data_IF_079550032324
#
_entry.id   IF_079550032324
#
_cell.length_a   1.000
_cell.length_b   1.000
_cell.length_c   1.000
_cell.angle_alpha   90.00
_cell.angle_beta   90.00
_cell.angle_gamma   90.00
#
_symmetry.space_group_name_H-M   'P 1'
#
loop_
_entity.id
_entity.type
_entity.pdbx_description
1 polymer ?
#
# COMPACT_ATOMS: atom_id res chain seq x y z
N UNK A 1 -32.03 -20.68 6.84
CA UNK A 1 -32.64 -19.35 6.33
C UNK A 1 -33.33 -18.42 6.72
N UNK A 2 -32.42 -17.53 7.33
CA UNK A 2 -32.88 -16.10 8.10
C UNK A 2 -32.84 -14.88 6.80
N UNK A 3 -34.27 -14.72 7.25
CA UNK A 3 -35.07 -13.87 6.16
C UNK A 3 -34.93 -12.38 6.63
N UNK A 4 -33.48 -11.83 5.84
CA UNK A 4 -33.25 -10.22 5.81
C UNK A 4 -34.13 -9.56 5.90
N UNK A 5 -34.90 -9.00 7.01
CA UNK A 5 -35.79 -7.83 6.78
C UNK A 5 -35.25 -6.82 6.46
N UNK A 6 -35.89 -6.21 5.11
CA UNK A 6 -35.19 -4.92 4.86
C UNK A 6 -35.95 -3.75 5.88
N UNK A 7 -35.04 -3.22 6.48
CA UNK A 7 -35.86 -1.99 7.34
C UNK A 7 -35.84 -0.74 6.91
N UNK A 8 -37.06 0.14 6.26
CA UNK A 8 -36.97 1.10 5.83
C UNK A 8 -36.01 1.95 7.09
N UNK A 9 -35.57 3.24 6.26
CA UNK A 9 -35.15 3.91 7.32
C UNK A 9 -36.34 5.18 8.00
N UNK A 10 -36.41 5.59 8.87
CA UNK A 10 -37.49 6.63 9.05
C UNK A 10 -36.87 7.61 10.14
N UNK A 11 -37.36 8.73 10.03
CA UNK A 11 -37.01 9.63 11.41
C UNK A 11 -36.93 9.28 12.77
N UNK A 12 -37.25 8.46 13.18
CA UNK A 12 -36.92 7.63 14.53
C UNK A 12 -36.37 6.94 14.27
N UNK A 13 -35.63 6.03 13.76
CA UNK A 13 -34.73 5.02 13.58
C UNK A 13 -33.13 5.25 13.25
N UNK A 14 -33.23 6.54 12.51
CA UNK A 14 -31.88 7.02 12.18
C UNK A 14 -30.91 7.91 12.98
N UNK A 15 -29.37 7.43 12.75
CA UNK A 15 -28.45 8.37 13.92
C UNK A 15 -28.92 9.63 13.23
N UNK A 16 -29.34 10.87 14.44
CA UNK A 16 -29.09 12.25 14.57
C UNK A 16 -28.29 12.73 14.32
N UNK A 17 -26.87 12.50 14.12
CA UNK A 17 -25.42 12.82 13.61
C UNK A 17 -24.89 12.79 12.33
N UNK A 18 -25.32 11.58 11.60
CA UNK A 18 -24.41 11.25 10.27
C UNK A 18 -25.82 10.98 9.35
N UNK A 19 -27.57 11.12 9.69
CA UNK A 19 -28.33 10.72 9.16
C UNK A 19 -28.52 9.45 7.94
N UNK A 20 -27.29 8.73 7.83
CA UNK A 20 -27.33 7.68 6.87
C UNK A 20 -27.65 6.37 7.36
N UNK A 21 -27.36 6.32 8.49
CA UNK A 21 -27.66 4.71 8.48
C UNK A 21 -28.38 4.38 10.65
N UNK A 22 -28.78 3.36 10.28
CA UNK A 22 -29.83 2.99 11.24
C UNK A 22 -29.57 3.53 13.00
N UNK A 23 -29.57 4.02 13.49
CA UNK A 23 -29.20 4.59 15.43
C UNK A 23 -29.51 3.40 15.88
N UNK A 24 -28.16 3.02 16.90
CA UNK A 24 -28.04 1.31 17.43
C UNK A 24 -28.17 1.69 18.88
N UNK A 25 -27.72 2.90 19.30
CA UNK A 25 -27.29 3.67 20.13
C UNK A 25 -28.27 4.46 20.57
N UNK A 26 -28.18 5.25 21.96
CA UNK A 26 -28.64 6.23 22.16
C UNK A 26 -27.91 6.81 23.63
N UNK A 27 -27.25 7.81 23.78
CA UNK A 27 -26.64 8.88 24.54
C UNK A 27 -27.40 9.08 25.92
N UNK A 28 -27.02 8.94 27.32
CA UNK A 28 -27.39 9.14 28.39
C UNK A 28 -27.89 10.34 28.81
N UNK A 29 -26.85 11.11 28.50
CA UNK A 29 -26.94 12.15 28.77
C UNK A 29 -27.91 13.70 28.00
N UNK A 30 -28.12 13.26 26.65
CA UNK A 30 -29.08 13.99 25.94
C UNK A 30 -29.90 13.39 24.98
N UNK A 31 -29.99 11.92 25.27
CA UNK A 31 -31.04 10.93 24.57
C UNK A 31 -31.01 10.99 23.18
N UNK A 32 -30.24 11.56 22.41
CA UNK A 32 -29.85 11.72 20.83
C UNK A 32 -29.47 10.09 20.82
N UNK A 33 -29.90 9.64 19.40
CA UNK A 33 -29.27 8.09 18.98
C UNK A 33 -28.22 8.48 17.81
N UNK A 34 -27.66 7.52 18.12
CA UNK A 34 -26.29 7.08 17.68
C UNK A 34 -26.12 6.08 16.32
N UNK A 35 -24.81 5.94 15.59
CA UNK A 35 -25.19 4.22 14.99
C UNK A 35 -23.79 3.36 15.34
N UNK A 36 -22.82 4.60 15.38
CA UNK A 36 -21.11 4.26 16.05
C UNK A 36 -20.80 5.26 16.72
N UNK A 37 -19.48 4.31 17.22
CA UNK A 37 -18.73 5.71 18.32
C UNK A 37 -18.18 6.95 17.23
N UNK A 38 -18.17 6.50 15.88
CA UNK A 38 -17.40 7.86 15.66
C UNK A 38 -18.72 9.26 15.08
N UNK A 39 -20.22 8.78 15.22
CA UNK A 39 -21.43 9.86 14.88
C UNK A 39 -21.15 10.30 17.16
N UNK A 40 -21.02 9.31 18.21
CA UNK A 40 -20.84 9.87 19.70
C UNK A 40 -19.95 10.74 19.62
N UNK A 41 -19.16 10.53 19.05
CA UNK A 41 -17.31 11.45 19.32
C UNK A 41 -17.94 12.66 17.98
N UNK A 42 -18.57 13.21 17.20
CA UNK A 42 -18.76 13.80 16.28
C UNK A 42 -19.15 14.91 16.70
N UNK A 43 -18.71 16.36 16.23
CA UNK A 43 -18.31 18.01 16.81
C UNK A 43 -19.78 18.06 17.55
N UNK A 44 -21.06 17.41 16.49
CA UNK A 44 -22.42 17.81 16.89
C UNK A 44 -22.31 17.04 18.50
N UNK A 45 -22.28 16.39 18.99
CA UNK A 45 -22.12 15.58 20.65
C UNK A 45 -20.57 15.92 20.82
N UNK A 46 -20.04 17.24 21.33
CA UNK A 46 -18.54 16.89 21.74
C UNK A 46 -18.92 16.96 23.42
N UNK A 47 -19.83 17.94 23.26
CA UNK A 47 -20.11 18.04 25.01
C UNK A 47 -20.65 16.97 25.96
N UNK A 48 -21.32 16.09 25.85
CA UNK A 48 -21.38 15.00 26.04
C UNK A 48 -20.53 13.82 25.79
N UNK A 49 -19.65 13.74 24.83
CA UNK A 49 -18.57 12.68 24.77
C UNK A 49 -17.56 13.41 26.03
N UNK A 50 -17.31 14.55 25.63
CA UNK A 50 -16.22 15.27 26.87
C UNK A 50 -16.53 14.49 28.35
N UNK A 51 -17.77 15.46 28.66
CA UNK A 51 -18.37 15.43 29.81
C UNK A 51 -18.57 14.01 30.72
N UNK A 52 -18.48 12.65 29.72
CA UNK A 52 -18.20 11.59 29.79
C UNK A 52 -16.94 11.11 29.98
N UNK A 53 -16.13 11.42 29.51
CA UNK A 53 -14.57 10.90 29.35
C UNK A 53 -14.04 11.67 30.63
N UNK A 54 -14.86 13.05 31.00
CA UNK A 54 -14.26 13.69 32.24
C UNK A 54 -14.61 12.88 33.69
N UNK A 55 -16.45 12.39 33.44
CA UNK A 55 -16.54 11.90 34.30
C UNK A 55 -16.44 10.58 34.72
N UNK A 56 -15.50 9.50 33.78
CA UNK A 56 -15.16 8.32 33.62
C UNK A 56 -13.53 8.50 34.15
N UNK A 57 -13.25 9.70 33.77
CA UNK A 57 -11.43 10.04 34.67
C UNK A 57 -11.71 10.07 35.98
N UNK A 58 -12.57 11.33 36.48
CA UNK A 58 -12.81 12.06 37.54
C UNK A 58 -12.96 10.14 38.66
N UNK A 59 -14.15 9.47 38.27
CA UNK A 59 -14.30 8.50 38.63
C UNK A 59 -13.34 7.44 39.23
N UNK A 60 -12.35 7.37 37.84
CA UNK A 60 -11.13 6.09 38.76
C UNK A 60 -10.61 7.02 39.34
N UNK A 61 -10.25 8.16 39.01
CA UNK A 61 -8.97 9.43 40.26
C UNK A 61 -10.02 9.12 41.45
N UNK A 62 -10.91 9.42 41.89
CA UNK A 62 -11.85 9.27 43.13
C UNK A 62 -11.48 8.27 43.94
N UNK A 63 -10.78 7.05 43.43
CA UNK A 63 -10.52 5.67 44.01
C UNK A 63 -8.72 5.87 44.17
N UNK A 64 -7.91 7.28 43.58
CA UNK A 64 -7.08 7.02 44.23
C UNK A 64 -7.18 8.12 45.23
N UNK A 65 -6.55 8.44 46.48
CA UNK A 65 -6.45 9.41 47.22
C UNK A 65 -5.66 10.16 47.14
N UNK A 66 -4.52 10.80 45.97
CA UNK A 66 -3.92 11.62 45.46
C UNK A 66 -4.28 12.37 45.26
N UNK A 67 -4.58 13.62 45.60
CA UNK A 67 -4.79 15.14 45.38
C UNK A 67 -3.64 16.52 44.53
N UNK A 68 -2.52 15.68 44.92
CA UNK A 68 -1.52 16.25 44.29
C UNK A 68 -0.94 16.08 42.77
N UNK A 69 -1.46 14.37 42.73
CA UNK A 69 -1.67 13.36 41.56
C UNK A 69 -2.22 14.26 40.28
N UNK A 70 -3.71 14.32 41.10
CA UNK A 70 -5.20 14.36 40.29
C UNK A 70 -4.74 15.98 39.69
N UNK A 71 -3.89 17.21 40.61
CA UNK A 71 -3.46 18.67 40.22
C UNK A 71 -2.78 18.50 38.99
N UNK A 72 -1.24 17.59 39.26
CA UNK A 72 -0.12 18.03 38.45
C UNK A 72 -1.24 17.18 37.10
N UNK A 73 -2.29 16.59 37.00
CA UNK A 73 -2.46 15.67 35.55
C UNK A 73 -3.82 16.48 35.11
N UNK A 74 -4.31 18.03 35.70
CA UNK A 74 -4.90 18.60 35.37
C UNK A 74 -4.28 19.87 34.46
N UNK A 75 -3.21 19.71 35.32
CA UNK A 75 -1.88 21.02 34.77
C UNK A 75 -1.53 20.39 33.27
N UNK A 76 -0.90 19.31 33.85
CA UNK A 76 -0.43 18.93 31.99
C UNK A 76 -1.37 18.50 31.22
N UNK A 77 -3.32 18.33 31.36
CA UNK A 77 -4.04 18.65 30.47
C UNK A 77 -4.44 20.34 29.73
N UNK A 78 -3.83 20.97 30.77
CA UNK A 78 -4.35 22.29 30.38
C UNK A 78 -3.17 22.96 29.73
N UNK A 79 -1.78 22.27 30.30
CA UNK A 79 -0.78 22.61 28.90
C UNK A 79 -0.45 22.30 28.06
N UNK A 80 -0.95 21.24 27.87
CA UNK A 80 -1.14 20.43 26.30
C UNK A 80 -2.19 21.69 25.54
N UNK A 81 -3.49 21.97 26.13
CA UNK A 81 -4.56 22.99 25.31
C UNK A 81 -3.82 24.51 25.35
N UNK A 82 -2.47 25.27 25.83
CA UNK A 82 -2.15 26.56 25.94
C UNK A 82 -1.36 25.79 25.11
N UNK A 83 -0.21 24.96 24.95
CA UNK A 83 0.79 24.59 24.21
C UNK A 83 0.24 24.36 22.39
N UNK A 84 -1.24 24.10 22.72
CA UNK A 84 -1.96 24.27 21.31
C UNK A 84 -2.24 25.47 20.30
N UNK A 85 -2.40 26.97 21.35
CA UNK A 85 -2.84 27.75 21.23
C UNK A 85 -1.90 28.95 21.25
N UNK A 86 -0.31 28.19 21.60
CA UNK A 86 1.28 28.89 21.90
C UNK A 86 2.12 28.25 20.64
N UNK A 87 1.73 27.30 19.59
CA UNK A 87 2.61 26.58 18.62
C UNK A 87 2.37 27.57 17.48
N UNK A 88 3.30 29.12 17.68
CA UNK A 88 3.45 29.65 16.47
C UNK A 88 3.85 29.16 15.35
N UNK A 89 2.60 28.96 14.73
CA UNK A 89 2.62 28.65 13.64
C UNK A 89 2.71 30.29 12.42
N UNK A 90 4.47 30.09 12.16
CA UNK A 90 4.82 31.21 11.30
C UNK A 90 4.46 31.20 10.26
N UNK A 91 3.30 29.78 9.71
CA UNK A 91 2.93 30.18 8.28
C UNK A 91 1.77 31.26 8.24
N UNK A 92 2.63 33.20 8.04
CA UNK A 92 1.83 33.89 7.37
C UNK A 92 1.84 33.27 6.30
N UNK A 93 0.46 33.53 5.65
CA UNK A 93 0.36 33.83 3.90
C UNK A 93 0.65 32.78 2.47
N UNK A 94 0.26 31.49 3.05
CA UNK A 94 -0.02 30.57 2.09
C UNK A 94 -1.87 30.00 2.25
N UNK A 95 -2.12 29.75 1.16
CA UNK A 95 -3.62 29.79 1.13
C UNK A 95 -3.87 28.40 1.19
N UNK A 96 -4.53 27.22 1.71
CA UNK A 96 -5.07 26.36 2.40
C UNK A 96 -4.31 25.67 0.61
N UNK A 97 -3.92 23.96 0.93
CA UNK A 97 -3.17 22.97 -0.33
C UNK A 97 -4.73 22.79 -0.60
N UNK A 98 -5.41 22.84 -0.62
CA UNK A 98 -6.86 22.20 -0.51
C UNK A 98 -7.20 23.72 -1.76
N UNK A 99 -7.35 24.63 -1.29
CA UNK A 99 -7.69 25.89 -2.38
C UNK A 99 -6.68 25.85 -3.52
N UNK A 100 -5.17 25.46 -3.14
CA UNK A 100 -4.51 26.00 -4.26
C UNK A 100 -4.32 24.66 -5.45
N UNK A 101 -4.93 23.37 -4.71
CA UNK A 101 -5.28 22.49 -5.74
C UNK A 101 -6.26 22.16 -6.54
N UNK A 102 -7.34 23.35 -5.80
CA UNK A 102 -8.92 23.46 -6.11
C UNK A 102 -9.06 23.37 -8.17
N UNK A 103 -9.24 22.55 -8.80
CA UNK A 103 -9.63 22.56 -10.20
C UNK A 103 -8.13 22.32 -10.87
N UNK A 104 -6.63 21.51 -10.10
CA UNK A 104 -5.79 20.81 -10.91
C UNK A 104 -5.93 19.62 -10.88
N UNK A 105 -5.96 19.02 -12.23
CA UNK A 105 -6.24 17.47 -12.69
C UNK A 105 -5.02 17.03 -11.92
N UNK A 106 -5.66 16.28 -10.68
CA UNK A 106 -4.68 15.14 -9.93
C UNK A 106 -3.89 14.03 -10.67
N UNK A 107 -4.45 13.80 -11.63
CA UNK A 107 -3.67 12.67 -12.95
C UNK A 107 -1.97 13.27 -13.65
N UNK A 108 -2.18 14.41 -13.16
CA UNK A 108 -0.89 15.49 -13.99
C UNK A 108 -0.02 15.92 -12.86
N UNK A 109 1.10 14.72 -12.64
CA UNK A 109 1.89 14.84 -11.51
C UNK A 109 2.33 16.37 -11.47
N UNK A 110 2.75 16.51 -13.30
CA UNK A 110 3.88 17.92 -13.13
C UNK A 110 3.18 19.53 -13.09
N UNK A 111 1.52 19.39 -13.12
CA UNK A 111 1.01 20.13 -12.83
C UNK A 111 0.42 20.64 -11.23
N UNK A 112 0.48 19.48 -10.48
CA UNK A 112 0.85 19.14 -8.99
C UNK A 112 1.47 19.48 -8.62
N UNK A 113 2.72 19.29 -9.30
CA UNK A 113 4.27 19.24 -8.55
C UNK A 113 4.51 21.23 -8.89
N UNK A 114 3.96 21.38 -9.67
CA UNK A 114 4.06 23.30 -9.82
C UNK A 114 3.44 24.15 -8.77
N UNK A 115 2.40 23.53 -8.31
CA UNK A 115 1.64 24.46 -7.23
C UNK A 115 1.95 23.80 -6.03
N UNK A 116 3.03 23.03 -5.42
CA UNK A 116 3.44 22.85 -4.35
C UNK A 116 4.07 24.06 -3.85
N UNK A 117 4.28 24.26 -2.68
CA UNK A 117 5.74 25.67 -2.21
C UNK A 117 6.71 24.46 -2.58
N UNK A 118 7.85 25.68 -2.14
CA UNK A 118 9.12 25.00 -1.92
C UNK A 118 9.53 23.86 -0.77
N UNK A 119 8.80 24.41 -0.02
CA UNK A 119 9.22 23.34 1.61
C UNK A 119 7.97 22.41 1.74
N UNK A 120 6.96 22.20 1.35
CA UNK A 120 5.99 20.82 0.64
C UNK A 120 6.95 20.19 0.03
N UNK A 121 7.59 20.57 -1.87
CA UNK A 121 8.48 19.85 -2.69
C UNK A 121 9.69 19.27 -1.47
N UNK A 122 9.93 20.20 -0.94
CA UNK A 122 11.08 19.41 0.01
C UNK A 122 10.89 18.16 1.27
N UNK A 123 9.68 18.51 1.68
CA UNK A 123 9.23 17.76 2.66
C UNK A 123 8.90 16.35 1.97
N UNK A 124 7.72 16.43 0.73
CA UNK A 124 7.68 15.00 -0.43
C UNK A 124 9.32 14.70 -0.98
N UNK A 125 10.20 15.33 -1.29
CA UNK A 125 11.50 14.52 -1.24
C UNK A 125 12.50 13.82 -0.53
N UNK A 126 12.18 14.69 0.79
CA UNK A 126 12.82 14.15 2.05
C UNK A 126 12.13 12.95 2.54
N UNK A 127 10.52 13.27 2.27
CA UNK A 127 9.95 11.68 2.57
C UNK A 127 10.09 10.45 1.55
N UNK A 128 10.37 11.01 -0.19
CA UNK A 128 10.53 9.89 -0.80
C UNK A 128 12.13 9.22 -0.36
N UNK A 129 12.86 10.10 0.32
CA UNK A 129 14.47 9.63 0.29
C UNK A 129 13.79 8.66 1.67
N UNK A 130 13.10 8.44 2.83
CA UNK A 130 12.70 7.56 3.64
C UNK A 130 12.26 6.03 3.28
N UNK A 131 13.03 4.88 4.44
CA UNK A 131 12.17 3.56 3.73
C UNK A 131 10.75 3.62 4.04
N UNK A 132 9.64 4.83 4.21
CA UNK A 132 8.80 4.76 4.38
C UNK A 132 7.42 4.66 3.12
N UNK A 133 7.71 5.43 2.10
CA UNK A 133 7.37 5.38 0.83
C UNK A 133 6.88 3.83 0.08
N UNK A 134 8.30 2.74 0.29
CA UNK A 134 8.25 1.70 0.44
C UNK A 134 6.66 1.29 0.47
N UNK A 135 6.17 1.69 1.37
CA UNK A 135 4.85 0.87 1.89
C UNK A 135 3.52 2.04 1.48
N UNK A 136 3.85 2.75 0.66
CA UNK A 136 2.38 3.46 0.25
C UNK A 136 2.19 2.75 -1.44
N UNK A 137 3.49 2.30 -2.05
CA UNK A 137 3.89 1.86 -3.17
C UNK A 137 2.93 0.39 -3.29
N UNK A 138 1.54 -0.13 -3.96
CA UNK A 138 1.43 -1.81 -4.28
C UNK A 138 2.48 -2.26 -4.42
N UNK A 139 2.35 -3.46 -4.02
CA UNK A 139 3.42 -4.26 -3.92
C UNK A 139 2.81 -5.63 -5.44
N UNK A 140 3.25 -5.22 -6.26
CA UNK A 140 2.85 -6.13 -7.46
C UNK A 140 2.77 -7.79 -7.25
N UNK A 141 1.50 -8.10 -7.59
CA UNK A 141 1.34 -9.34 -7.12
C UNK A 141 1.20 -10.33 -8.63
N UNK A 142 2.82 -10.67 -8.67
CA UNK A 142 2.78 -11.94 -9.93
C UNK A 142 1.42 -13.17 -10.34
N UNK A 143 0.96 -13.47 -11.60
CA UNK A 143 0.13 -14.25 -11.88
C UNK A 143 0.78 -15.52 -11.69
N UNK A 144 1.52 -15.95 -11.38
CA UNK A 144 2.16 -17.28 -10.93
C UNK A 144 2.49 -17.54 -10.11
N UNK A 145 2.07 -16.57 -8.54
CA UNK A 145 1.99 -16.80 -7.07
C UNK A 145 0.55 -16.93 -7.16
N UNK A 146 -0.60 -17.05 -7.75
CA UNK A 146 -1.88 -17.13 -7.03
C UNK A 146 -2.20 -19.16 -6.90
N UNK A 147 -2.64 -19.81 -6.13
CA UNK A 147 -2.80 -20.75 -4.90
C UNK A 147 -4.02 -21.19 -4.85
N UNK A 148 -4.27 -21.77 -5.54
CA UNK A 148 -6.01 -22.89 -6.08
C UNK A 148 -5.92 -23.25 -4.02
N UNK A 149 -6.87 -23.53 -3.86
CA UNK A 149 -7.18 -24.55 -2.80
C UNK A 149 -7.33 -25.55 -3.54
N UNK A 150 -7.66 -26.96 -2.79
CA UNK A 150 -7.74 -28.35 -3.24
C UNK A 150 -9.61 -28.07 -3.59
N UNK A 151 -10.30 -27.12 -3.20
CA UNK A 151 -12.18 -27.54 -3.97
C UNK A 151 -12.01 -25.47 -3.77
N UNK A 152 -12.32 -25.11 -4.94
CA UNK A 152 -12.95 -23.73 -5.08
C UNK A 152 -14.16 -23.79 -6.04
N UNK A 153 -14.75 -22.50 -5.37
CA UNK A 153 -15.85 -22.47 -7.02
C UNK A 153 -15.34 -22.39 -8.23
N UNK A 154 -16.09 -22.76 -8.93
CA UNK A 154 -15.72 -22.85 -10.69
C UNK A 154 -15.28 -21.83 -11.34
N UNK A 155 -16.17 -20.43 -10.68
CA UNK A 155 -15.68 -19.01 -11.18
C UNK A 155 -14.54 -18.42 -10.59
N UNK A 156 -14.26 -18.50 -9.80
CA UNK A 156 -12.87 -18.21 -9.14
C UNK A 156 -11.78 -18.69 -10.05
N UNK A 157 -11.67 -20.04 -10.43
CA UNK A 157 -10.67 -20.34 -11.82
C UNK A 157 -10.86 -19.93 -12.58
N UNK A 158 -11.79 -19.16 -13.33
CA UNK A 158 -12.37 -18.43 -14.70
C UNK A 158 -10.72 -16.96 -14.37
N UNK A 159 -11.51 -16.26 -13.34
CA UNK A 159 -10.60 -14.80 -13.26
C UNK A 159 -9.48 -15.02 -13.11
N UNK A 160 -8.87 -15.67 -13.01
CA UNK A 160 -7.29 -16.48 -12.77
C UNK A 160 -6.83 -16.45 -14.13
N UNK A 161 -7.39 -16.96 -14.65
CA UNK A 161 -6.59 -17.57 -15.96
C UNK A 161 -6.70 -16.11 -17.05
N UNK A 162 -7.75 -15.36 -16.99
CA UNK A 162 -8.00 -14.04 -17.65
C UNK A 162 -6.66 -12.99 -17.08
N UNK A 163 -6.37 -13.25 -16.04
CA UNK A 163 -4.92 -12.46 -15.74
C UNK A 163 -3.88 -13.25 -16.28
N UNK A 164 -3.55 -14.38 -16.41
CA UNK A 164 -2.62 -14.90 -17.20
C UNK A 164 -2.20 -14.13 -18.32
N UNK A 165 -0.52 -14.36 -19.10
CA UNK A 165 -0.24 -13.77 -20.57
C UNK A 165 -0.44 -14.84 -21.18
N UNK A 166 -1.51 -13.66 -22.21
CA UNK A 166 -1.71 -14.85 -23.40
C UNK A 166 -0.42 -15.31 -24.51
N UNK A 167 -1.20 -16.42 -24.33
CA UNK A 167 0.77 -17.84 -24.85
C UNK A 167 0.72 -17.56 -26.63
N UNK A 168 1.64 -16.79 -26.97
CA UNK A 168 1.93 -16.96 -28.35
C UNK A 168 1.90 -18.63 -28.67
N UNK A 169 1.52 -18.65 -29.79
CA UNK A 169 1.50 -19.63 -31.08
C UNK A 169 3.05 -20.06 -31.50
N UNK A 170 3.54 -20.79 -31.07
CA UNK A 170 5.36 -21.07 -31.33
C UNK A 170 4.87 -22.38 -32.39
N UNK A 171 6.03 -22.87 -33.46
CA UNK A 171 5.84 -23.64 -33.99
C UNK A 171 6.46 -24.77 -32.82
N UNK A 172 6.27 -25.88 -33.34
CA UNK A 172 6.92 -27.40 -32.62
C UNK A 172 8.25 -27.37 -32.65
N UNK A 173 9.22 -27.47 -31.95
CA UNK A 173 10.44 -27.88 -31.87
C UNK A 173 11.01 -28.80 -33.11
N UNK A 174 9.93 -29.99 -32.94
CA UNK A 174 10.09 -31.07 -34.34
C UNK A 174 9.89 -30.41 -35.65
N UNK A 175 9.52 -29.67 -35.92
CA UNK A 175 9.38 -29.36 -37.39
C UNK A 175 10.41 -28.00 -37.88
N UNK A 176 11.42 -27.97 -36.80
CA UNK A 176 12.55 -27.21 -36.61
C UNK A 176 13.85 -27.74 -36.76
N UNK A 177 13.71 -29.15 -35.83
CA UNK A 177 14.90 -29.79 -35.85
C UNK A 177 14.48 -31.15 -35.94
N UNK A 178 15.60 -32.10 -36.31
CA UNK A 178 15.35 -33.32 -36.69
C UNK A 178 16.08 -33.75 -34.97
N UNK A 179 17.47 -33.08 -34.70
CA UNK A 179 17.90 -33.46 -33.44
C UNK A 179 17.52 -33.58 -32.38
N UNK A 180 17.02 -34.38 -31.12
CA UNK A 180 16.78 -33.98 -30.08
C UNK A 180 17.60 -32.69 -29.49
N UNK A 181 16.99 -32.05 -28.83
CA UNK A 181 17.06 -30.68 -27.65
C UNK A 181 18.20 -31.74 -27.03
N UNK A 182 19.73 -31.08 -26.94
CA UNK A 182 20.80 -31.17 -25.53
C UNK A 182 19.76 -31.05 -24.34
N UNK A 183 19.87 -32.31 -23.14
CA UNK A 183 19.63 -32.13 -21.85
C UNK A 183 20.00 -31.04 -21.09
N UNK A 184 20.64 -30.27 -21.24
CA UNK A 184 20.99 -28.61 -20.64
C UNK A 184 20.19 -27.66 -20.74
N UNK A 185 19.30 -27.76 -22.29
CA UNK A 185 18.74 -26.84 -22.81
C UNK A 185 17.65 -26.16 -21.80
N UNK A 186 16.82 -27.30 -20.87
CA UNK A 186 15.75 -27.19 -20.01
C UNK A 186 16.32 -26.30 -18.33
N UNK A 187 17.81 -26.46 -18.72
CA UNK A 187 18.08 -25.97 -17.43
C UNK A 187 18.33 -24.33 -17.81
N UNK A 188 19.19 -24.30 -18.69
CA UNK A 188 19.36 -22.80 -19.02
C UNK A 188 18.37 -22.30 -19.73
N UNK A 189 17.05 -22.68 -19.70
CA UNK A 189 15.50 -22.29 -19.77
C UNK A 189 15.34 -21.87 -18.83
N UNK A 190 15.58 -22.86 -17.57
CA UNK A 190 15.30 -21.87 -16.03
C UNK A 190 16.17 -21.40 -15.37
N UNK A 191 17.41 -21.42 -16.44
CA UNK A 191 18.00 -20.06 -15.91
C UNK A 191 17.53 -18.42 -16.24
N UNK A 192 16.79 -18.70 -17.71
CA UNK A 192 16.28 -17.41 -17.97
C UNK A 192 15.21 -16.97 -17.65
N UNK A 193 14.41 -18.27 -17.23
CA UNK A 193 12.98 -17.87 -16.31
C UNK A 193 13.21 -17.37 -15.45
N UNK A 194 14.10 -17.99 -14.79
CA UNK A 194 14.51 -17.04 -13.11
C UNK A 194 15.36 -15.54 -12.94
N UNK A 195 15.94 -15.57 -13.98
CA UNK A 195 16.39 -14.10 -14.44
C UNK A 195 15.33 -13.61 -14.72
N UNK A 196 14.04 -13.75 -15.58
CA UNK A 196 12.51 -12.84 -15.97
C UNK A 196 11.73 -12.77 -14.34
N UNK A 197 11.69 -13.94 -14.14
CA UNK A 197 11.16 -13.40 -12.67
C UNK A 197 11.54 -12.87 -11.41
N UNK A 198 13.00 -12.86 -11.56
CA UNK A 198 13.64 -11.29 -10.75
C UNK A 198 13.07 -10.31 -11.13
N UNK A 199 13.65 -9.47 -12.42
CA UNK A 199 13.41 -8.96 -12.68
C UNK A 199 12.02 -8.17 -13.04
N UNK A 200 10.91 -8.99 -13.51
CA UNK A 200 9.52 -8.59 -13.20
C UNK A 200 9.13 -8.11 -12.02
N UNK A 201 9.51 -8.58 -11.19
CA UNK A 201 9.52 -8.65 -9.31
C UNK A 201 10.16 -7.12 -8.95
N UNK A 202 11.73 -6.96 -9.84
CA UNK A 202 12.36 -6.29 -9.00
C UNK A 202 11.82 -4.48 -9.65
N UNK A 203 11.31 -5.00 -11.07
CA UNK A 203 10.28 -3.71 -11.52
C UNK A 203 8.89 -3.47 -11.08
N UNK A 204 8.07 -3.90 -9.52
CA UNK A 204 7.41 -4.59 -9.26
C UNK A 204 6.11 -4.41 -10.51
N UNK A 205 6.30 -5.46 -12.05
CA UNK A 205 5.25 -5.49 -12.68
C UNK A 205 5.49 -4.53 -13.87
N UNK A 206 5.72 -3.56 -13.84
CA UNK A 206 5.80 -2.32 -14.92
C UNK A 206 7.80 -2.64 -16.05
N UNK A 207 7.52 -3.91 -16.01
CA UNK A 207 8.48 -4.24 -17.19
C UNK A 207 8.01 -4.29 -18.50
N UNK A 208 7.06 -3.70 -18.36
CA UNK A 208 6.75 -3.69 -20.19
C UNK A 208 6.94 -2.04 -20.55
N UNK A 209 7.01 -1.34 -19.63
CA UNK A 209 7.59 0.44 -19.50
C UNK A 209 8.63 0.65 -19.78
N UNK A 210 9.43 -0.29 -18.88
CA UNK A 210 10.94 -0.13 -18.67
C UNK A 210 11.94 -1.25 -19.31
N UNK A 211 11.04 -1.46 -20.69
CA UNK A 211 11.55 -2.95 -21.19
C UNK A 211 13.03 -2.80 -21.68
N UNK A 212 13.89 -1.94 -21.80
CA UNK A 212 15.50 -1.77 -21.88
C UNK A 212 16.20 -1.58 -20.88
N UNK A 213 15.96 -1.51 -19.39
CA UNK A 213 16.55 -1.68 -18.55
C UNK A 213 16.13 -3.13 -18.15
N UNK A 214 14.87 -3.71 -18.26
CA UNK A 214 14.59 -4.97 -17.86
C UNK A 214 15.45 -5.69 -18.88
N UNK A 215 15.39 -5.87 -19.71
CA UNK A 215 16.31 -6.40 -20.64
C UNK A 215 17.57 -6.18 -20.29
N UNK A 216 18.37 -5.17 -20.28
CA UNK A 216 19.50 -5.03 -19.44
C UNK A 216 20.03 -6.00 -18.32
N UNK A 217 19.09 -6.12 -17.24
CA UNK A 217 18.60 -6.88 -16.07
C UNK A 217 18.64 -7.86 -16.18
N UNK A 218 17.82 -8.36 -16.79
CA UNK A 218 17.86 -10.21 -17.42
C UNK A 218 19.33 -10.18 -18.07
N UNK A 219 19.52 -9.96 -18.98
CA UNK A 219 21.03 -10.34 -19.43
C UNK A 219 21.94 -10.70 -18.71
N UNK A 220 22.43 -9.20 -17.81
CA UNK A 220 22.97 -9.19 -16.72
C UNK A 220 22.96 -10.33 -15.83
N UNK A 221 22.27 -10.77 -15.20
CA UNK A 221 22.00 -12.16 -14.04
C UNK A 221 21.84 -13.23 -14.59
N UNK A 222 21.54 -13.09 -16.13
CA UNK A 222 21.39 -14.81 -16.72
C UNK A 222 22.48 -15.10 -17.22
N UNK A 223 23.53 -15.87 -16.53
CA UNK A 223 24.55 -16.48 -17.41
C UNK A 223 24.50 -17.21 -18.82
N UNK A 224 23.30 -17.47 -18.75
CA UNK A 224 22.81 -18.43 -20.43
C UNK A 224 23.08 -17.60 -21.37
N UNK A 225 22.41 -16.34 -21.05
CA UNK A 225 22.66 -15.03 -22.13
C UNK A 225 23.62 -14.46 -22.12
N UNK A 226 24.41 -13.92 -21.07
CA UNK A 226 25.54 -13.28 -21.08
C UNK A 226 26.80 -13.82 -21.27
N UNK A 227 26.61 -15.28 -20.98
CA UNK A 227 27.90 -16.02 -21.20
C UNK A 227 28.03 -17.34 -22.05
N UNK A 228 27.12 -17.55 -22.69
CA UNK A 228 26.41 -18.67 -23.57
C UNK A 228 26.91 -19.81 -22.19
N UNK A 229 26.56 -19.83 -21.07
CA UNK A 229 26.98 -20.52 -20.32
C UNK A 229 25.83 -22.16 -19.94
N UNK A 230 26.33 -23.41 -20.22
CA UNK A 230 24.86 -24.41 -19.87
C UNK A 230 25.15 -24.43 -18.49
N UNK A 231 24.04 -24.80 -18.25
CA UNK A 231 23.51 -26.21 -16.73
C UNK A 231 23.40 -27.32 -17.14
N UNK A 232 23.26 -27.76 -15.95
CA UNK A 232 23.36 -29.25 -16.05
C UNK A 232 22.65 -29.75 -14.87
N UNK A 233 21.99 -28.74 -13.79
CA UNK A 233 20.88 -29.33 -13.04
C UNK A 233 20.24 -27.62 -13.01
N UNK A 234 19.20 -28.25 -11.77
CA UNK A 234 18.40 -26.83 -11.89
C UNK A 234 18.89 -25.78 -10.86
N UNK A 235 19.37 -26.43 -9.59
CA UNK A 235 19.91 -25.91 -8.52
C UNK A 235 21.07 -25.04 -9.14
N UNK A 236 22.03 -25.30 -9.76
CA UNK A 236 22.80 -24.31 -10.07
C UNK A 236 22.57 -23.58 -11.61
N UNK A 237 21.33 -23.58 -11.93
CA UNK A 237 20.67 -23.12 -12.64
C UNK A 237 19.98 -21.13 -11.97
N UNK A 238 19.63 -22.10 -11.01
CA UNK A 238 18.62 -20.48 -10.30
C UNK A 238 19.75 -20.17 -9.26
N UNK A 239 20.66 -21.13 -8.52
CA UNK A 239 21.60 -20.19 -7.72
C UNK A 239 22.81 -19.48 -8.88
N UNK A 240 23.36 -19.21 -9.76
CA UNK A 240 23.52 -18.31 -10.89
C UNK A 240 23.08 -17.23 -10.89
N UNK A 241 21.79 -17.04 -10.53
CA UNK A 241 21.16 -15.87 -11.26
C UNK A 241 20.61 -15.50 -9.43
N UNK A 242 20.91 -16.01 -8.14
CA UNK A 242 20.49 -15.11 -6.86
C UNK A 242 21.81 -14.69 -6.79
N UNK A 243 23.04 -15.37 -6.69
CA UNK A 243 24.42 -14.40 -6.68
C UNK A 243 24.39 -13.66 -7.68
N UNK A 244 23.84 -13.50 -9.17
CA UNK A 244 24.10 -12.50 -9.67
C UNK A 244 23.35 -11.19 -9.53
N UNK A 245 21.74 -11.37 -9.24
CA UNK A 245 20.81 -10.46 -8.94
C UNK A 245 21.75 -9.84 -7.62
N UNK A 246 22.30 -10.56 -6.45
CA UNK A 246 23.07 -9.36 -5.11
C UNK A 246 23.97 -8.32 -6.16
N UNK A 247 24.65 -8.38 -6.99
CA UNK A 247 24.91 -7.40 -7.41
C UNK A 247 24.94 -6.57 -8.29
N UNK A 248 23.61 -6.64 -8.54
CA UNK A 248 22.72 -5.76 -9.26
C UNK A 248 22.08 -4.99 -8.21
N UNK A 249 21.56 -5.57 -7.29
CA UNK A 249 20.68 -4.93 -6.38
C UNK A 249 21.84 -3.68 -5.09
N UNK A 250 22.87 -4.58 -5.08
CA UNK A 250 23.98 -3.67 -4.31
C UNK A 250 25.18 -2.85 -4.70
N UNK A 251 25.06 -2.71 -6.07
CA UNK A 251 25.22 -1.97 -6.81
C UNK A 251 24.76 -1.27 -8.16
N UNK A 252 24.06 -0.68 -7.65
CA UNK A 252 22.67 -0.18 -8.78
C UNK A 252 23.81 0.86 -9.85
N UNK A 253 25.01 1.25 -9.34
CA UNK A 253 25.96 2.04 -10.33
C UNK A 253 26.34 1.56 -11.77
N UNK A 254 25.94 0.13 -11.78
CA UNK A 254 26.96 -0.31 -13.16
C UNK A 254 25.61 -0.33 -14.16
N UNK A 255 24.40 0.08 -13.67
CA UNK A 255 23.43 -0.26 -14.87
C UNK A 255 23.37 1.63 -15.63
N UNK A 256 24.33 2.28 -14.93
CA UNK A 256 24.89 3.79 -15.35
C UNK A 256 25.46 3.86 -16.69
N UNK A 257 26.29 2.99 -16.80
CA UNK A 257 28.00 3.17 -17.17
C UNK A 257 28.08 2.86 -18.97
N UNK A 258 26.31 2.58 -19.31
CA UNK A 258 26.07 2.36 -21.14
C UNK A 258 25.06 2.68 -21.41
N UNK A 259 25.59 4.33 -20.87
CA UNK A 259 24.98 5.41 -21.69
C UNK A 259 26.08 6.19 -22.75
#
# INVERSE_FOLDING_TARGET
MSKAKIIELDETNTCEFCCNALAKYTCPKCQSKYCTLVCYQSEKHLQCSEEFYKDCIVKELAQEDNEEAKKKMLEILKRSHLEEEELDSDDDDFADIADRLAGVDLDDADQVWEKLTKDEQQEFVAFLKSEDVTKLIPSWEPWWSHKSPNVEEIESCQLYKSECPQLIKIRDFREISKKNPADCVKYNLINVLAAYAFATRYFNGEHHDFAKEVISCVVTISLTLKNNQNFDDYESAVKSVEYESIMVVTFPSYILYFY
#
